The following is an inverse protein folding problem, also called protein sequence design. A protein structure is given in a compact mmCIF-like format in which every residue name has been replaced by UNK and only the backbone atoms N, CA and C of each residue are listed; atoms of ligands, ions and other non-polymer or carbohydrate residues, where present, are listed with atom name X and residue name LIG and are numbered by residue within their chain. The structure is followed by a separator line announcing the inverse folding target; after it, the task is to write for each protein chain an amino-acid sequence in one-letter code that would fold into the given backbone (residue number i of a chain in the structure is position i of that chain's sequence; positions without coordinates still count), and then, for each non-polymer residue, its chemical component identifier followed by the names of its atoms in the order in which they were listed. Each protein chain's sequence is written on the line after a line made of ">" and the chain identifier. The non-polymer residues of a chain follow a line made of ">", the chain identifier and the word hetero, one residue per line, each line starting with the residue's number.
data_IF_534773443383
#
_entry.id   IF_534773443383
#
_cell.length_a   1.000
_cell.length_b   1.000
_cell.length_c   1.000
_cell.angle_alpha   90.00
_cell.angle_beta   90.00
_cell.angle_gamma   90.00
#
_symmetry.space_group_name_H-M   'P 1'
#
loop_
_entity.id
_entity.type
_entity.pdbx_description
1 polymer ?
#
# COMPACT_ATOMS: atom_id res chain seq x y z
N UNK A 1 -3.24 1.19 -0.47
CA UNK A 1 -4.96 1.44 -0.31
C UNK A 1 -4.54 1.69 1.34
N UNK A 2 -6.08 1.85 1.92
CA UNK A 2 -6.03 2.43 3.21
C UNK A 2 -7.66 3.21 3.71
N UNK A 3 -8.06 2.98 4.62
CA UNK A 3 -9.85 3.17 4.88
C UNK A 3 -10.06 4.25 5.80
N UNK A 4 -10.42 5.12 5.58
CA UNK A 4 -10.09 6.43 6.45
C UNK A 4 -11.80 6.96 7.19
N UNK A 5 -12.83 6.35 6.49
CA UNK A 5 -13.57 6.75 6.93
C UNK A 5 -14.91 4.89 6.77
N UNK A 6 -15.57 4.69 7.64
CA UNK A 6 -16.25 3.62 7.82
C UNK A 6 -17.89 3.71 8.37
N UNK A 7 -18.78 3.83 7.45
CA UNK A 7 -20.35 3.79 8.20
C UNK A 7 -19.97 5.38 8.30
N UNK A 8 -19.75 6.48 8.06
CA UNK A 8 -20.01 7.97 8.09
C UNK A 8 -18.95 8.46 9.77
N UNK A 9 -18.26 6.82 10.27
CA UNK A 9 -17.00 7.28 11.54
C UNK A 9 -15.82 7.86 10.67
N UNK A 10 -15.05 8.31 11.79
CA UNK A 10 -13.68 8.84 11.30
C UNK A 10 -12.96 7.47 12.07
N UNK A 11 -12.22 6.88 10.73
CA UNK A 11 -11.41 5.78 11.74
C UNK A 11 -9.30 5.80 11.30
N UNK A 12 -9.46 7.11 11.16
CA UNK A 12 -7.88 7.44 11.07
C UNK A 12 -7.49 7.14 11.85
N UNK A 13 -8.11 7.82 12.95
CA UNK A 13 -6.90 6.93 14.65
C UNK A 13 -6.52 5.69 15.01
N UNK A 14 -7.52 4.97 14.25
CA UNK A 14 -7.26 3.35 14.11
C UNK A 14 -5.87 3.02 13.83
N UNK A 15 -5.28 1.95 14.65
CA UNK A 15 -4.17 1.20 13.82
C UNK A 15 -3.99 0.78 12.05
N UNK A 16 -3.17 1.04 11.41
CA UNK A 16 -3.18 0.74 9.99
C UNK A 16 -3.64 -0.68 10.13
N UNK A 17 -3.04 -1.69 10.56
CA UNK A 17 -3.79 -3.01 10.36
C UNK A 17 -5.48 -3.31 10.54
N UNK A 18 -5.60 -2.41 11.76
CA UNK A 18 -7.31 -2.31 11.64
C UNK A 18 -7.84 -1.69 10.77
N UNK A 19 -7.59 -0.73 9.95
CA UNK A 19 -7.93 -0.17 9.00
C UNK A 19 -8.22 -0.91 7.73
N UNK A 20 -6.71 -1.91 7.46
CA UNK A 20 -6.75 -2.33 6.53
C UNK A 20 -7.84 -4.20 6.57
N UNK A 21 -7.92 -4.52 7.89
CA UNK A 21 -8.99 -5.47 8.07
C UNK A 21 -10.32 -4.99 7.63
N UNK A 22 -10.39 -3.81 8.20
CA UNK A 22 -12.01 -3.66 7.86
C UNK A 22 -11.86 -3.10 6.26
N UNK A 23 -11.18 -2.77 5.61
CA UNK A 23 -11.22 -2.74 4.18
C UNK A 23 -11.44 -4.02 3.72
N UNK A 24 -10.74 -4.40 4.17
CA UNK A 24 -10.79 -6.32 3.66
C UNK A 24 -12.40 -6.89 3.42
N UNK A 25 -12.67 -6.41 4.95
CA UNK A 25 -14.44 -6.73 4.82
C UNK A 25 -15.08 -5.76 4.04
N UNK A 26 -15.39 -4.75 3.58
CA UNK A 26 -15.87 -3.97 2.91
C UNK A 26 -15.78 -4.42 1.49
N UNK A 27 -14.52 -4.95 0.94
CA UNK A 27 -14.45 -5.27 0.00
C UNK A 27 -14.82 -6.97 -0.42
N UNK A 28 -14.98 -7.35 0.44
CA UNK A 28 -15.14 -9.50 0.47
C UNK A 28 -16.18 -9.92 -0.80
N UNK A 29 -16.90 -8.82 -0.91
CA UNK A 29 -18.15 -9.17 -1.75
C UNK A 29 -17.62 -8.60 -3.28
N UNK A 30 -16.61 -7.47 -3.41
CA UNK A 30 -16.10 -6.91 -4.72
C UNK A 30 -15.20 -7.04 -5.43
N UNK A 31 -14.26 -7.96 -4.92
CA UNK A 31 -12.67 -8.95 -5.52
C UNK A 31 -12.98 -9.25 -6.26
N UNK A 32 -14.25 -9.69 -7.08
CA UNK A 32 -14.83 -10.33 -8.58
C UNK A 32 -14.32 -9.22 -9.63
N UNK A 33 -14.61 -7.75 -9.76
CA UNK A 33 -14.32 -6.60 -10.46
C UNK A 33 -13.17 -6.06 -10.21
N UNK A 34 -12.96 -5.53 -11.16
CA UNK A 34 -11.80 -4.39 -11.93
C UNK A 34 -10.98 -4.10 -10.43
N UNK A 35 -11.51 -3.72 -8.94
CA UNK A 35 -10.61 -4.04 -7.74
C UNK A 35 -9.91 -4.82 -7.25
N UNK A 36 -8.30 -4.22 -6.96
CA UNK A 36 -7.69 -5.35 -6.58
C UNK A 36 -7.66 -5.08 -4.85
N UNK A 37 -7.39 -5.54 -3.69
CA UNK A 37 -6.37 -5.32 -3.08
C UNK A 37 -4.66 -6.08 -2.55
N UNK A 38 -3.66 -5.06 -2.37
CA UNK A 38 -2.63 -5.05 -2.33
C UNK A 38 -2.48 -5.82 -0.69
N UNK A 39 -1.96 -7.44 -1.09
CA UNK A 39 -1.60 -8.04 0.71
C UNK A 39 -0.88 -7.35 1.19
N UNK A 40 -0.62 -7.36 2.33
CA UNK A 40 0.79 -7.16 2.86
C UNK A 40 1.38 -8.58 3.19
N UNK A 41 2.96 -7.49 2.36
CA UNK A 41 4.24 -8.62 2.36
C UNK A 41 4.76 -8.35 3.60
N UNK A 42 5.57 -9.70 4.26
CA UNK A 42 6.82 -9.29 4.89
C UNK A 42 7.83 -8.50 4.48
N UNK A 43 8.35 -7.48 5.60
CA UNK A 43 9.28 -6.34 5.40
C UNK A 43 10.45 -6.62 5.25
N UNK A 44 10.69 -7.46 3.99
CA UNK A 44 11.82 -7.99 3.80
C UNK A 44 12.63 -7.53 2.28
N UNK A 45 13.93 -6.72 2.38
CA UNK A 45 14.39 -6.29 1.45
C UNK A 45 14.96 -7.17 0.34
N UNK A 46 14.80 -8.81 0.79
CA UNK A 46 15.28 -9.74 -0.22
C UNK A 46 14.04 -10.38 -1.14
N UNK A 47 12.88 -10.18 -0.52
CA UNK A 47 11.75 -10.70 -0.98
C UNK A 47 11.63 -8.99 -1.98
N UNK A 48 11.95 -8.05 -1.62
CA UNK A 48 11.96 -6.91 -2.67
C UNK A 48 12.91 -6.69 -3.56
N UNK A 49 13.68 -7.40 -3.75
CA UNK A 49 15.18 -7.76 -4.85
C UNK A 49 14.77 -8.90 -5.24
N UNK A 50 14.15 -9.50 -4.93
CA UNK A 50 13.58 -11.25 -5.91
C UNK A 50 12.25 -10.31 -6.96
N UNK A 51 11.15 -10.04 -6.23
CA UNK A 51 10.53 -9.28 -7.16
C UNK A 51 10.84 -8.74 -8.66
N UNK A 52 12.11 -7.77 -8.07
CA UNK A 52 13.07 -6.58 -9.26
C UNK A 52 13.79 -8.09 -9.89
N UNK A 53 14.16 -8.78 -9.81
CA UNK A 53 14.78 -9.96 -10.38
C UNK A 53 13.96 -10.44 -10.90
N UNK A 54 12.72 -10.89 -10.43
CA UNK A 54 11.55 -11.69 -11.81
C UNK A 54 11.02 -10.62 -12.42
N UNK A 55 11.39 -9.70 -12.89
CA UNK A 55 11.18 -8.88 -13.86
C UNK A 55 10.35 -7.77 -13.61
N UNK A 56 9.27 -7.71 -12.07
CA UNK A 56 8.03 -6.84 -12.11
C UNK A 56 8.86 -5.38 -12.50
N UNK A 57 7.98 -4.81 -13.14
CA UNK A 57 8.09 -3.36 -13.68
C UNK A 57 6.90 -2.04 -13.08
N UNK A 58 7.86 -2.21 -11.37
CA UNK A 58 6.88 -1.33 -10.76
C UNK A 58 7.98 -0.11 -10.15
N UNK A 59 7.31 0.82 -10.13
CA UNK A 59 8.33 1.69 -9.11
C UNK A 59 9.14 1.53 -8.42
N UNK A 60 8.01 1.17 -7.34
CA UNK A 60 8.96 0.67 -6.21
C UNK A 60 7.81 0.11 -4.95
N UNK A 61 8.18 -0.30 -3.92
CA UNK A 61 6.87 -0.43 -2.71
C UNK A 61 6.45 0.74 -1.80
N UNK A 62 6.03 0.45 -0.76
CA UNK A 62 5.68 1.22 0.37
C UNK A 62 5.75 0.30 1.24
N UNK A 63 6.71 0.79 2.75
CA UNK A 63 6.76 0.70 3.97
C UNK A 63 5.34 1.59 4.61
N UNK A 64 4.84 0.75 5.45
CA UNK A 64 4.18 1.35 6.46
C UNK A 64 3.98 0.41 7.85
N UNK A 65 4.20 1.31 8.69
CA UNK A 65 4.46 0.81 10.31
C UNK A 65 2.70 0.68 10.75
N UNK A 66 2.88 -0.69 11.23
CA UNK A 66 1.78 -1.52 11.36
C UNK A 66 0.58 -0.82 12.23
N UNK A 67 1.22 -0.43 13.30
CA UNK A 67 0.55 0.49 14.61
C UNK A 67 0.10 2.03 14.18
N UNK A 68 0.91 2.90 13.16
CA UNK A 68 0.76 4.13 12.29
C UNK A 68 -0.95 4.36 12.36
N UNK A 69 -1.03 5.54 12.57
CA UNK A 69 -2.44 6.27 12.43
C UNK A 69 -2.38 7.02 11.00
N UNK A 70 -3.71 7.48 10.74
CA UNK A 70 -3.55 8.12 9.40
C UNK A 70 -3.37 9.38 9.74
N UNK A 71 -2.39 10.24 9.25
CA UNK A 71 -2.11 11.46 9.46
C UNK A 71 -2.55 12.56 8.30
N UNK A 72 -3.54 13.09 7.97
CA UNK A 72 -3.76 13.64 6.76
C UNK A 72 -3.07 15.17 6.45
N UNK A 73 -2.40 15.28 5.50
CA UNK A 73 -1.38 15.96 4.78
C UNK A 73 0.00 16.14 5.31
N UNK A 74 0.12 15.20 6.17
CA UNK A 74 1.54 14.87 7.05
C UNK A 74 2.40 14.02 6.00
N UNK A 75 3.52 14.20 5.67
CA UNK A 75 4.44 13.59 5.41
C UNK A 75 4.99 12.69 5.82
N UNK A 76 4.65 11.53 6.76
CA UNK A 76 4.97 10.65 8.06
C UNK A 76 5.94 10.01 7.69
N UNK A 77 7.17 9.53 8.90
CA UNK A 77 8.11 8.70 8.84
C UNK A 77 7.38 7.16 8.95
N UNK A 78 6.19 6.90 9.22
CA UNK A 78 5.54 5.32 8.98
C UNK A 78 5.11 5.17 7.58
N UNK A 79 5.16 6.14 7.03
CA UNK A 79 5.46 5.45 5.40
C UNK A 79 6.08 6.00 4.43
N UNK A 80 6.90 4.70 4.31
CA UNK A 80 8.41 5.27 3.43
C UNK A 80 8.36 4.49 2.09
N UNK A 81 8.39 5.98 1.02
CA UNK A 81 8.37 5.02 -0.13
C UNK A 81 9.91 4.29 -0.22
N UNK A 82 10.22 3.15 -0.94
CA UNK A 82 11.05 2.44 -1.06
C UNK A 82 11.19 2.90 -3.05
N UNK A 83 12.03 3.37 -3.40
CA UNK A 83 11.69 3.10 -4.83
C UNK A 83 13.01 2.40 -5.50
N UNK A 84 12.40 1.69 -6.82
CA UNK A 84 13.27 0.42 -7.33
C UNK A 84 14.80 1.15 -7.91
N UNK A 85 16.29 0.68 -8.00
CA UNK A 85 16.64 1.48 -8.13
C UNK A 85 17.04 2.06 -9.98
N UNK A 86 17.05 3.30 -10.86
CA UNK A 86 17.08 3.26 -11.83
C UNK A 86 15.56 3.84 -12.53
N UNK A 87 14.64 3.89 -11.38
CA UNK A 87 13.40 4.63 -12.07
C UNK A 87 13.11 5.95 -11.54
N UNK A 88 12.75 6.49 -12.63
CA UNK A 88 12.15 8.05 -13.33
C UNK A 88 10.93 8.19 -13.54
N UNK A 89 10.57 9.72 -12.63
CA UNK A 89 9.01 9.75 -13.41
C UNK A 89 8.60 10.05 -14.63
N UNK A 90 7.84 9.73 -15.23
CA UNK A 90 7.49 10.05 -16.24
C UNK A 90 7.99 9.08 -17.38
N UNK A 91 8.39 7.95 -17.45
CA UNK A 91 7.95 6.55 -17.97
C UNK A 91 7.07 6.38 -18.80
N UNK A 92 7.04 6.61 -20.18
CA UNK A 92 5.64 6.79 -21.05
C UNK A 92 5.55 5.55 -21.40
N UNK A 93 4.35 4.95 -20.78
CA UNK A 93 3.83 3.51 -21.35
C UNK A 93 4.07 3.06 -22.22
N UNK A 94 5.10 2.58 -23.15
CA UNK A 94 5.09 1.81 -24.58
C UNK A 94 4.52 0.47 -24.63
N UNK A 95 3.37 0.32 -24.59
CA UNK A 95 2.36 -0.67 -24.79
C UNK A 95 1.34 -1.23 -25.22
#
# INVERSE_FOLDING_TARGET
>A
MDLLVRDGRNVMRLPLVERKRQLEEVLAGALKGPLLIVKDLPADAALFKAMLGAGLEIEGVMAKRRQSTYQPGVRSSDWVKIKRPGWQEGRVWTG
#
